data_IF_086141553609
#
_entry.id   IF_086141553609
#
_cell.length_a   1.000
_cell.length_b   1.000
_cell.length_c   1.000
_cell.angle_alpha   90.00
_cell.angle_beta   90.00
_cell.angle_gamma   90.00
#
_symmetry.space_group_name_H-M   'P 1'
#
loop_
_entity.id
_entity.type
_entity.pdbx_description
1 polymer ?
#
# COMPACT_ATOMS: atom_id res chain seq x y z
N UNK A 1 -14.70 5.55 -31.95
CA UNK A 1 -14.69 4.34 -31.39
C UNK A 1 -13.46 4.61 -30.92
N UNK A 2 -13.48 5.40 -29.33
CA UNK A 2 -12.59 5.91 -28.44
C UNK A 2 -12.80 5.25 -26.74
N UNK A 3 -13.92 4.72 -26.79
CA UNK A 3 -14.76 4.92 -25.51
C UNK A 3 -13.96 3.06 -25.28
N UNK A 4 -13.34 2.49 -25.34
CA UNK A 4 -12.32 1.07 -25.07
C UNK A 4 -11.29 1.41 -24.30
N UNK A 5 -10.53 1.95 -24.79
CA UNK A 5 -9.08 1.93 -24.05
C UNK A 5 -8.91 2.53 -22.92
N UNK A 6 -10.29 3.80 -22.46
CA UNK A 6 -10.21 4.66 -21.80
C UNK A 6 -10.83 3.65 -20.11
N UNK A 7 -11.25 2.71 -20.67
CA UNK A 7 -12.03 1.59 -19.92
C UNK A 7 -10.60 0.56 -19.03
N UNK A 8 -9.70 0.49 -19.84
CA UNK A 8 -8.72 -0.38 -19.49
C UNK A 8 -7.89 0.34 -18.72
N UNK A 9 -7.10 0.80 -19.27
CA UNK A 9 -6.23 1.85 -18.79
C UNK A 9 -7.22 2.50 -16.98
N UNK A 10 -8.27 2.46 -16.84
CA UNK A 10 -8.63 3.16 -15.40
C UNK A 10 -8.81 1.60 -14.45
N UNK A 11 -9.58 0.65 -14.90
CA UNK A 11 -9.08 -0.73 -14.69
C UNK A 11 -7.12 -1.04 -13.99
N UNK A 12 -6.35 -0.75 -14.84
CA UNK A 12 -5.20 -1.06 -14.46
C UNK A 12 -5.03 -0.33 -13.27
N UNK A 13 -5.22 1.38 -13.13
CA UNK A 13 -4.45 1.76 -12.05
C UNK A 13 -5.31 1.77 -10.54
N UNK A 14 -6.42 1.18 -10.59
CA UNK A 14 -7.43 0.63 -9.38
C UNK A 14 -6.74 -0.42 -9.35
N UNK A 15 -6.27 -1.69 -9.82
CA UNK A 15 -5.94 -2.97 -9.07
C UNK A 15 -4.20 -2.19 -8.62
N UNK A 16 -3.31 -1.18 -9.58
CA UNK A 16 -2.02 -1.27 -8.65
C UNK A 16 -1.90 -0.21 -7.29
N UNK A 17 -3.32 0.61 -7.19
CA UNK A 17 -3.98 1.11 -6.04
C UNK A 17 -4.47 0.01 -4.79
N UNK A 18 -4.99 -0.54 -5.15
CA UNK A 18 -5.51 -2.14 -4.38
C UNK A 18 -4.38 -2.99 -4.34
N UNK A 19 -3.45 -2.81 -4.89
CA UNK A 19 -2.12 -3.82 -4.32
C UNK A 19 -1.28 -2.93 -3.12
N UNK A 20 -1.21 -2.21 -3.96
CA UNK A 20 -0.89 -1.02 -2.79
C UNK A 20 -1.32 -0.97 -1.19
N UNK A 21 -2.60 -0.76 -1.53
CA UNK A 21 -3.49 -0.64 -0.15
C UNK A 21 -3.30 -2.05 0.86
N UNK A 22 -3.35 -3.33 -0.17
CA UNK A 22 -3.15 -4.71 0.73
C UNK A 22 -1.91 -4.29 1.17
N UNK A 23 -0.68 -4.22 0.16
CA UNK A 23 0.94 -3.98 1.03
C UNK A 23 0.55 -3.00 2.06
N UNK A 24 0.53 -1.99 2.10
CA UNK A 24 0.01 -1.18 3.39
C UNK A 24 -0.35 -1.84 4.74
N UNK A 25 -1.24 -2.21 4.33
CA UNK A 25 -2.22 -3.08 5.35
C UNK A 25 -1.64 -4.26 5.92
N UNK A 26 -0.79 -5.15 5.21
CA UNK A 26 0.05 -5.84 6.00
C UNK A 26 1.10 -5.30 7.00
N UNK A 27 1.83 -4.90 5.92
CA UNK A 27 2.90 -3.87 6.90
C UNK A 27 2.49 -3.46 8.09
N UNK A 28 1.50 -2.84 8.28
CA UNK A 28 1.01 -2.29 9.55
C UNK A 28 0.62 -3.29 10.45
N UNK A 29 -0.18 -4.26 9.79
CA UNK A 29 -0.80 -5.27 10.91
C UNK A 29 0.45 -5.82 11.39
N UNK A 30 1.93 -5.94 10.74
CA UNK A 30 2.98 -6.73 11.01
C UNK A 30 3.74 -6.02 12.02
N UNK A 31 3.55 -4.68 12.06
CA UNK A 31 4.74 -4.03 12.54
C UNK A 31 3.59 -2.89 13.75
N UNK A 32 2.60 -2.96 14.05
CA UNK A 32 1.62 -1.97 14.39
C UNK A 32 0.23 -2.44 15.16
N UNK A 33 0.08 -3.47 14.46
CA UNK A 33 -1.45 -4.56 14.89
C UNK A 33 -2.62 -3.69 14.44
N UNK A 34 -2.29 -3.23 14.02
CA UNK A 34 -3.85 -2.64 13.33
C UNK A 34 -4.21 -3.18 11.95
N UNK A 35 -5.39 -3.86 12.14
CA UNK A 35 -5.59 -4.99 11.04
C UNK A 35 -5.77 -3.65 9.79
N UNK A 36 -6.85 -2.29 9.83
CA UNK A 36 -6.94 -1.92 8.63
C UNK A 36 -7.02 -0.75 8.50
N UNK A 37 -6.09 0.04 7.36
CA UNK A 37 -6.33 1.57 7.32
C UNK A 37 -7.20 2.41 6.74
N UNK A 38 -7.84 1.69 6.50
CA UNK A 38 -9.64 2.29 6.43
C UNK A 38 -10.04 3.14 8.05
N UNK A 39 -10.31 4.30 7.63
CA UNK A 39 -11.11 5.16 8.43
C UNK A 39 -12.62 5.10 9.05
N UNK A 40 -13.10 4.92 10.28
CA UNK A 40 -13.96 4.21 10.51
C UNK A 40 -15.01 5.19 11.04
N UNK A 41 -14.40 6.29 11.47
CA UNK A 41 -14.77 7.75 12.09
C UNK A 41 -15.31 7.07 13.15
N UNK A 42 -14.54 6.35 13.97
CA UNK A 42 -15.04 6.08 15.69
C UNK A 42 -13.79 6.09 16.25
N UNK A 43 -13.42 6.91 17.38
CA UNK A 43 -12.06 6.97 17.73
C UNK A 43 -11.60 5.79 18.55
N UNK A 44 -12.31 5.10 19.23
CA UNK A 44 -11.65 3.75 19.51
C UNK A 44 -11.29 2.91 18.44
N UNK A 45 -11.66 3.06 17.25
CA UNK A 45 -11.07 2.18 16.32
C UNK A 45 -9.94 3.08 15.27
N UNK A 46 -10.20 4.05 15.41
CA UNK A 46 -9.34 4.90 14.48
C UNK A 46 -8.08 5.53 15.37
N UNK A 47 -8.33 5.39 16.46
CA UNK A 47 -6.80 6.39 16.95
C UNK A 47 -6.10 5.02 17.85
N UNK A 48 -5.10 4.41 17.88
CA UNK A 48 -4.02 3.97 18.19
C UNK A 48 -3.29 4.20 19.11
N UNK A 49 -3.07 3.51 20.65
CA UNK A 49 -1.07 3.69 20.97
C UNK A 49 -0.60 2.61 20.17
N UNK A 50 0.48 3.40 19.49
CA UNK A 50 1.77 2.36 19.33
C UNK A 50 2.82 2.55 19.28
N UNK A 51 3.68 1.97 19.10
CA UNK A 51 5.29 1.81 19.87
C UNK A 51 6.07 2.88 18.95
N UNK A 52 6.66 4.06 19.24
CA UNK A 52 7.42 4.91 18.11
C UNK A 52 8.41 3.57 17.87
N UNK A 53 9.17 2.65 18.18
CA UNK A 53 9.85 1.40 17.56
C UNK A 53 9.19 0.78 16.09
N UNK A 54 7.59 0.27 16.58
CA UNK A 54 6.78 -0.50 15.80
C UNK A 54 6.83 0.58 14.34
N UNK A 55 6.48 2.16 14.95
CA UNK A 55 6.37 2.84 13.91
C UNK A 55 7.63 2.86 12.99
N UNK A 56 8.88 2.92 13.51
CA UNK A 56 9.95 2.90 12.94
C UNK A 56 9.86 1.60 12.02
N UNK A 57 10.17 0.72 12.29
CA UNK A 57 10.10 -0.90 11.65
C UNK A 57 8.61 -0.87 10.17
N UNK A 58 7.14 -0.12 11.00
CA UNK A 58 6.50 -0.23 9.34
C UNK A 58 6.93 0.79 8.41
N UNK A 59 7.98 2.26 8.69
CA UNK A 59 8.34 2.85 7.88
C UNK A 59 9.53 2.26 6.78
N UNK A 60 10.50 2.05 7.41
CA UNK A 60 11.30 1.00 7.37
C UNK A 60 10.76 -0.05 6.04
N UNK A 61 10.17 -1.02 6.10
CA UNK A 61 9.46 -1.77 5.70
C UNK A 61 8.59 -1.18 4.67
N UNK A 62 7.73 -0.08 4.64
CA UNK A 62 7.27 0.37 3.44
C UNK A 62 8.44 1.55 2.54
N UNK A 63 9.47 1.88 3.01
CA UNK A 63 10.49 2.01 2.09
C UNK A 63 11.17 1.00 1.47
N UNK A 64 11.29 -0.35 1.81
CA UNK A 64 12.03 -1.31 1.27
C UNK A 64 11.11 -1.72 0.14
N UNK A 65 10.09 -1.92 0.50
CA UNK A 65 9.10 -2.48 -0.30
C UNK A 65 8.72 -1.43 -1.46
N UNK A 66 9.03 -0.13 -1.36
CA UNK A 66 8.87 0.89 -2.52
C UNK A 66 10.48 0.74 -3.65
N UNK A 67 11.02 0.39 -2.38
CA UNK A 67 12.42 0.46 -3.43
C UNK A 67 12.65 -1.22 -4.50
N UNK A 68 12.02 -2.14 -4.04
CA UNK A 68 12.10 -3.49 -5.05
C UNK A 68 10.64 -3.05 -5.59
N UNK A 69 9.89 -2.50 -5.47
CA UNK A 69 8.83 -2.14 -6.32
C UNK A 69 9.58 -1.46 -7.39
N UNK A 70 10.45 -0.59 -7.53
CA UNK A 70 11.08 0.45 -8.42
C UNK A 70 11.95 -0.34 -9.23
N UNK A 71 12.73 -1.58 -8.29
CA UNK A 71 13.61 -2.11 -9.08
C UNK A 71 12.78 -3.03 -9.80
N UNK A 72 11.51 -3.96 -9.54
CA UNK A 72 11.28 -4.78 -10.68
C UNK A 72 10.58 -3.98 -11.86
N UNK A 73 10.16 -2.57 -11.50
CA UNK A 73 9.72 -2.02 -12.32
C UNK A 73 10.67 -1.44 -13.99
N UNK A 74 12.15 -1.51 -13.43
CA UNK A 74 13.03 -0.85 -14.48
C UNK A 74 13.22 -2.20 -15.08
N UNK A 75 13.75 -3.65 -14.53
CA UNK A 75 13.30 -5.58 -14.87
C UNK A 75 12.48 -5.20 -15.81
N UNK A 76 11.60 -4.92 -15.67
CA UNK A 76 10.40 -5.49 -16.64
C UNK A 76 9.94 -4.51 -17.77
N UNK A 77 10.80 -3.46 -17.89
CA UNK A 77 11.22 -2.55 -19.12
C UNK A 77 12.83 -2.98 -19.53
N UNK A 78 13.38 -3.67 -19.07
CA UNK A 78 14.79 -4.13 -20.09
C UNK A 78 14.62 -5.71 -20.64
N UNK A 79 13.43 -6.45 -20.39
CA UNK A 79 13.23 -7.11 -21.00
C UNK A 79 11.84 -7.41 -21.65
#
# INVERSE_FOLDING_TARGET
>A
MRKTANKTANKTATRAAQQLDQLLARIVLDHLFIETLKTRNSDSLDFHDVSVWGVKSALMAAYQAGLAAGQNAAAEQTA
#
